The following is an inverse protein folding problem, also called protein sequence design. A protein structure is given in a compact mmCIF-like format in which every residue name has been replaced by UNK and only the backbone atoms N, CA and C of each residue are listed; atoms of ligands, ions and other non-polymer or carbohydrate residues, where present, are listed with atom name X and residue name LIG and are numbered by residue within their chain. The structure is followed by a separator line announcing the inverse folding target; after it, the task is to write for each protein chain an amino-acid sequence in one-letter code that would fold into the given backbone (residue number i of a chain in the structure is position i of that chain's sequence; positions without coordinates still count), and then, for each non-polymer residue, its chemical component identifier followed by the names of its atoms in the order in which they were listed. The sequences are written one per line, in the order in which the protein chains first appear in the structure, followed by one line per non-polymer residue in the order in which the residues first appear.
data_IF_753953508009
#
_entry.id   IF_753953508009
#
_cell.length_a   1.000
_cell.length_b   1.000
_cell.length_c   1.000
_cell.angle_alpha   90.00
_cell.angle_beta   90.00
_cell.angle_gamma   90.00
#
_symmetry.space_group_name_H-M   'P 1'
#
loop_
_entity.id
_entity.type
_entity.pdbx_description
1 polymer ?
#
# COMPACT_ATOMS: atom_id res chain seq x y z
N UNK A 1 -34.23 -30.30 0.07
CA UNK A 1 -33.32 -30.70 1.32
C UNK A 1 -31.82 -30.28 1.41
N UNK A 2 -31.09 -31.00 0.91
CA UNK A 2 -29.29 -30.63 0.96
C UNK A 2 -29.13 -29.54 0.29
N UNK A 3 -29.87 -28.78 -0.64
CA UNK A 3 -29.64 -27.52 -1.53
C UNK A 3 -30.34 -26.24 -0.70
N UNK A 4 -30.83 -27.10 -0.09
CA UNK A 4 -31.96 -25.33 0.90
C UNK A 4 -31.38 -25.38 2.49
N UNK A 5 -30.00 -26.30 2.94
CA UNK A 5 -29.71 -26.79 4.03
C UNK A 5 -27.90 -25.60 3.65
N UNK A 6 -27.62 -26.21 2.52
CA UNK A 6 -26.35 -24.82 2.07
C UNK A 6 -26.49 -23.63 1.67
N UNK A 7 -27.99 -23.13 1.21
CA UNK A 7 -28.42 -21.76 1.03
C UNK A 7 -28.58 -21.29 2.77
N UNK A 8 -28.99 -22.00 3.32
CA UNK A 8 -29.50 -21.03 4.70
C UNK A 8 -27.89 -21.15 5.40
N UNK A 9 -26.71 -22.14 5.48
CA UNK A 9 -25.67 -22.03 6.05
C UNK A 9 -24.84 -20.82 5.23
N UNK A 10 -24.81 -20.46 3.95
CA UNK A 10 -24.39 -19.62 2.99
C UNK A 10 -25.09 -18.05 3.42
N UNK A 11 -26.46 -18.26 4.22
CA UNK A 11 -27.27 -16.71 4.46
C UNK A 11 -26.85 -16.54 5.50
N UNK A 12 -26.63 -17.46 6.94
CA UNK A 12 -26.01 -17.36 8.17
C UNK A 12 -24.66 -16.84 8.24
N UNK A 13 -23.89 -17.56 7.35
CA UNK A 13 -22.32 -16.76 7.20
C UNK A 13 -22.44 -15.93 6.69
N UNK A 14 -23.31 -15.18 5.55
CA UNK A 14 -22.89 -13.56 5.40
C UNK A 14 -23.56 -12.80 6.51
N UNK A 15 -24.43 -13.15 6.98
CA UNK A 15 -25.37 -12.84 8.09
C UNK A 15 -24.00 -12.39 9.67
N UNK A 16 -23.37 -13.66 9.66
CA UNK A 16 -22.64 -13.65 10.87
C UNK A 16 -21.31 -12.90 10.13
N UNK A 17 -20.63 -12.81 8.96
CA UNK A 17 -19.81 -12.18 8.40
C UNK A 17 -20.03 -10.47 8.90
N UNK A 18 -21.39 -10.22 8.80
CA UNK A 18 -21.55 -9.00 8.49
C UNK A 18 -21.74 -8.51 7.20
N UNK A 19 -21.97 -8.89 6.63
CA UNK A 19 -22.06 -8.73 4.90
C UNK A 19 -22.99 -8.02 4.96
N UNK A 20 -24.25 -8.92 5.41
CA UNK A 20 -26.01 -8.19 5.07
C UNK A 20 -25.63 -6.73 5.77
N UNK A 21 -25.03 -6.66 6.77
CA UNK A 21 -25.68 -5.68 7.57
C UNK A 21 -24.49 -3.89 6.60
N UNK A 22 -23.45 -4.70 6.37
CA UNK A 22 -22.56 -3.51 5.76
C UNK A 22 -23.35 -3.25 4.47
N UNK A 23 -23.75 -3.93 3.34
CA UNK A 23 -25.01 -4.09 2.48
C UNK A 23 -26.02 -2.98 2.93
N UNK A 24 -26.59 -3.39 3.81
CA UNK A 24 -27.58 -2.78 4.13
C UNK A 24 -27.19 -1.06 4.47
N UNK A 25 -26.47 -0.99 5.59
CA UNK A 25 -25.74 0.22 5.73
C UNK A 25 -25.44 1.47 4.48
N UNK A 26 -24.75 0.68 3.73
CA UNK A 26 -24.73 1.14 2.53
C UNK A 26 -25.68 1.60 1.82
N UNK A 27 -26.35 1.19 1.41
CA UNK A 27 -27.98 0.89 0.58
C UNK A 27 -29.02 2.25 1.52
N UNK A 28 -28.81 2.08 2.74
CA UNK A 28 -29.56 3.26 3.54
C UNK A 28 -28.68 4.71 3.31
N UNK A 29 -27.33 4.73 3.63
CA UNK A 29 -26.52 6.14 2.91
C UNK A 29 -26.77 6.25 1.80
N UNK A 30 -26.78 5.55 0.67
CA UNK A 30 -27.25 6.00 -0.32
C UNK A 30 -28.08 6.72 -0.68
N UNK A 31 -28.99 6.00 -0.07
CA UNK A 31 -30.62 6.51 -0.23
C UNK A 31 -31.17 7.96 0.51
N UNK A 32 -30.26 7.80 1.73
CA UNK A 32 -30.27 9.39 2.55
C UNK A 32 -29.75 10.21 1.97
N UNK A 33 -28.54 10.17 0.74
CA UNK A 33 -27.83 10.94 0.49
C UNK A 33 -28.49 12.01 -0.23
N UNK A 34 -28.30 13.43 0.04
CA UNK A 34 -29.39 14.68 -0.49
C UNK A 34 -29.09 14.73 -2.04
N UNK A 35 -27.91 14.71 -2.37
CA UNK A 35 -27.53 14.37 -3.97
C UNK A 35 -27.40 13.12 -4.87
N UNK A 36 -28.14 12.63 -5.02
CA UNK A 36 -27.63 11.03 -5.88
C UNK A 36 -26.22 11.17 -6.45
N UNK A 37 -25.34 10.15 -6.21
CA UNK A 37 -24.44 9.83 -6.69
C UNK A 37 -24.64 9.52 -8.26
N UNK A 38 -23.67 10.23 -9.60
CA UNK A 38 -24.11 9.64 -10.83
C UNK A 38 -23.87 8.13 -11.27
N UNK A 39 -23.67 7.75 -10.48
CA UNK A 39 -22.98 5.66 -10.47
C UNK A 39 -23.16 5.23 -8.96
N UNK A 40 -24.41 4.65 -8.87
CA UNK A 40 -24.57 4.01 -7.15
C UNK A 40 -23.89 2.40 -7.08
N UNK A 41 -23.34 2.25 -7.99
CA UNK A 41 -22.29 1.14 -8.22
C UNK A 41 -20.79 1.19 -7.60
N UNK A 42 -20.16 2.93 -7.93
CA UNK A 42 -19.23 3.76 -7.91
C UNK A 42 -19.09 3.79 -6.58
N UNK A 43 -20.67 4.39 -5.49
CA UNK A 43 -20.87 5.02 -4.36
C UNK A 43 -20.60 3.64 -3.25
N UNK A 44 -21.38 2.85 -3.87
CA UNK A 44 -21.45 1.50 -3.11
C UNK A 44 -20.06 0.79 -3.00
N UNK A 45 -19.30 1.03 -3.82
CA UNK A 45 -17.88 0.07 -3.95
C UNK A 45 -16.74 0.62 -2.86
N UNK A 46 -17.20 1.83 -3.18
CA UNK A 46 -16.65 2.87 -1.84
C UNK A 46 -16.52 2.87 -0.67
N UNK A 47 -18.18 2.85 -0.34
CA UNK A 47 -18.94 2.44 0.87
C UNK A 47 -18.11 1.34 1.31
N UNK A 48 -17.71 -0.38 0.96
CA UNK A 48 -17.34 -1.14 1.08
C UNK A 48 -15.83 -0.70 1.47
N UNK A 49 -15.30 0.14 0.79
CA UNK A 49 -13.45 0.62 1.34
C UNK A 49 -12.64 0.15 0.03
N UNK A 50 -13.62 -0.36 -0.96
CA UNK A 50 -12.94 -0.07 -2.15
C UNK A 50 -12.23 1.40 -2.40
N UNK A 51 -10.70 1.47 -3.14
CA UNK A 51 -10.08 2.68 -3.13
C UNK A 51 -10.80 2.85 -4.77
N UNK A 52 -11.27 3.96 -5.03
CA UNK A 52 -11.28 4.72 -6.07
C UNK A 52 -9.95 4.60 -7.19
N UNK A 53 -10.45 4.13 -8.75
CA UNK A 53 -9.31 4.04 -9.26
C UNK A 53 -7.96 4.91 -9.03
N UNK A 54 -8.69 5.78 -9.11
CA UNK A 54 -7.58 7.32 -8.74
C UNK A 54 -6.88 6.99 -7.38
N UNK A 55 -7.72 6.71 -6.37
CA UNK A 55 -6.90 6.77 -5.38
C UNK A 55 -6.01 5.14 -5.61
N UNK A 56 -6.30 4.36 -5.85
CA UNK A 56 -5.15 3.24 -7.12
C UNK A 56 -4.14 3.41 -7.62
N UNK A 57 -4.43 4.62 -8.48
CA UNK A 57 -3.32 5.37 -9.03
C UNK A 57 -2.52 5.97 -8.33
N UNK A 58 -2.58 6.97 -7.48
CA UNK A 58 -2.26 7.27 -6.55
C UNK A 58 -1.32 6.86 -5.56
N UNK A 59 -1.79 5.96 -5.05
CA UNK A 59 -1.04 4.94 -4.06
C UNK A 59 0.12 4.40 -4.52
N UNK A 60 0.02 3.98 -6.36
CA UNK A 60 0.90 2.67 -7.12
C UNK A 60 2.11 4.03 -7.09
N UNK A 61 1.54 5.54 -7.88
CA UNK A 61 2.59 6.61 -7.79
C UNK A 61 3.69 6.62 -6.28
N UNK A 62 2.92 6.99 -5.59
CA UNK A 62 3.60 7.09 -4.12
C UNK A 62 4.49 6.06 -3.82
N UNK A 63 3.88 4.85 -3.83
CA UNK A 63 4.48 3.45 -3.80
C UNK A 63 6.19 3.60 -4.61
N UNK A 64 5.82 3.94 -6.07
CA UNK A 64 7.23 3.85 -6.87
C UNK A 64 7.82 5.06 -6.49
N UNK A 65 7.62 6.40 -5.61
CA UNK A 65 8.69 7.10 -5.24
C UNK A 65 9.02 6.77 -4.28
N UNK A 66 8.54 6.18 -3.37
CA UNK A 66 9.31 5.79 -1.93
C UNK A 66 10.18 4.79 -2.55
N UNK A 67 9.77 3.28 -2.93
CA UNK A 67 10.66 2.24 -3.63
C UNK A 67 12.34 3.00 -4.37
N UNK A 68 11.94 4.33 -4.65
CA UNK A 68 13.07 5.02 -5.91
C UNK A 68 13.72 5.61 -4.50
N UNK A 69 12.93 5.83 -3.54
CA UNK A 69 13.72 7.43 -2.84
C UNK A 69 14.75 6.38 -1.67
N UNK A 70 13.47 4.94 -1.46
CA UNK A 70 14.79 4.00 -0.34
C UNK A 70 15.99 3.60 -1.15
N UNK A 71 16.01 3.14 -2.56
CA UNK A 71 16.76 2.82 -3.42
C UNK A 71 18.04 3.87 -3.27
N UNK A 72 17.96 5.53 -3.56
CA UNK A 72 18.24 6.64 -3.69
C UNK A 72 19.95 6.39 -2.36
N UNK A 73 18.79 6.49 -0.89
CA UNK A 73 19.50 6.71 -0.13
C UNK A 73 20.37 5.06 0.44
N UNK A 74 19.65 4.20 0.04
CA UNK A 74 20.58 2.72 0.46
C UNK A 74 22.30 3.67 -0.74
N UNK A 75 21.95 3.90 -1.64
CA UNK A 75 23.14 3.74 -2.60
C UNK A 75 24.13 5.41 -1.74
N UNK A 76 23.38 6.50 -1.57
CA UNK A 76 23.95 6.93 -0.87
C UNK A 76 24.69 6.55 0.49
N UNK A 77 24.22 5.67 1.47
CA UNK A 77 24.58 5.46 2.77
C UNK A 77 26.06 4.68 1.95
N UNK A 78 25.56 3.58 1.06
CA UNK A 78 26.96 2.79 0.32
C UNK A 78 28.52 3.22 0.04
N UNK A 79 27.82 4.53 -0.96
CA UNK A 79 29.00 5.66 -1.05
C UNK A 79 28.97 6.26 0.05
N UNK A 80 28.91 6.99 1.37
CA UNK A 80 29.56 7.58 2.61
C UNK A 80 29.75 6.29 3.49
N UNK A 81 29.68 5.44 3.55
CA UNK A 81 30.14 4.22 4.20
C UNK A 81 32.15 4.10 3.71
N UNK A 82 32.10 3.99 1.97
CA UNK A 82 33.10 3.80 1.15
C UNK A 82 34.33 4.80 1.89
N UNK A 83 33.62 5.92 1.81
CA UNK A 83 34.39 7.36 2.13
C UNK A 83 34.73 7.22 3.17
N UNK A 84 34.09 6.75 4.99
CA UNK A 84 34.49 6.99 5.45
C UNK A 84 35.98 5.56 5.93
N UNK A 85 35.69 4.77 4.83
CA UNK A 85 36.38 3.41 5.31
C UNK A 85 37.94 4.16 4.51
N UNK A 86 37.90 4.75 3.70
CA UNK A 86 38.99 5.50 2.62
C UNK A 86 39.74 6.33 3.74
N UNK A 87 39.08 7.10 5.20
CA UNK A 87 39.34 7.66 5.40
C UNK A 87 40.17 7.40 6.85
N UNK A 88 39.34 6.40 6.78
CA UNK A 88 39.90 5.60 8.52
C UNK A 88 40.95 4.85 8.32
N UNK A 89 41.22 4.06 7.12
CA UNK A 89 42.25 3.56 6.27
C UNK A 89 42.90 4.02 5.18
N UNK A 90 43.47 5.29 5.44
CA UNK A 90 44.61 6.07 4.78
C UNK A 90 45.69 5.39 3.74
N UNK A 91 45.67 5.08 2.61
CA UNK A 91 47.13 4.54 2.36
C UNK A 91 48.63 5.12 3.22
N UNK A 92 49.05 3.88 3.06
CA UNK A 92 50.10 4.05 3.68
C UNK A 92 50.95 4.68 2.90
N UNK A 93 51.33 5.86 2.87
CA UNK A 93 52.34 6.02 1.98
C UNK A 93 53.70 5.97 2.05
N UNK A 94 54.35 5.08 2.02
CA UNK A 94 55.80 4.19 1.84
C UNK A 94 56.36 5.30 1.10
N UNK A 95 56.79 6.32 1.97
CA UNK A 95 57.75 6.78 1.00
C UNK A 95 59.34 6.21 0.72
N UNK A 96 59.39 5.95 -0.79
CA UNK A 96 60.32 5.25 -1.17
C UNK A 96 61.56 6.69 -0.69
N UNK A 97 61.92 6.08 0.91
CA UNK A 97 63.64 6.28 1.11
C UNK A 97 64.51 5.97 0.13
N UNK A 98 64.78 6.54 -0.51
CA UNK A 98 65.84 6.37 -1.74
C UNK A 98 67.05 6.74 -0.85
N UNK A 99 68.26 5.55 -0.54
CA UNK A 99 68.94 5.62 0.19
C UNK A 99 69.94 6.60 -0.64
N UNK A 100 70.83 7.97 -0.25
CA UNK A 100 72.29 7.74 -0.75
C UNK A 100 73.16 8.27 0.30
#
# INVERSE_FOLDING_TARGET
MATDSKKEAFRRFLETAGVIDMLTKSLVQLYEEPEKPGNAIDYVRTAFGAPTPAEFDALTADKNGLEAKVTELEAHIKELMAKIEELENPPNDEGEETTD
#
